data_IF_049568644058
#
_entry.id   IF_049568644058
#
_cell.length_a   1.000
_cell.length_b   1.000
_cell.length_c   1.000
_cell.angle_alpha   90.00
_cell.angle_beta   90.00
_cell.angle_gamma   90.00
#
_symmetry.space_group_name_H-M   'P 1'
#
loop_
_entity.id
_entity.type
_entity.pdbx_description
1 polymer ?
#
# COMPACT_ATOMS: atom_id res chain seq x y z
N UNK A 1 -8.38 -5.98 11.78
CA UNK A 1 -9.85 -5.36 11.36
C UNK A 1 -9.67 -5.02 9.75
N UNK A 2 -9.23 -4.23 9.21
CA UNK A 2 -9.10 -3.92 7.64
C UNK A 2 -9.18 -5.09 6.74
N UNK A 3 -8.13 -6.46 7.23
CA UNK A 3 -8.04 -7.54 6.16
C UNK A 3 -9.16 -8.75 6.57
N UNK A 4 -10.12 -8.50 7.88
CA UNK A 4 -11.12 -8.94 8.23
C UNK A 4 -12.54 -8.58 7.40
N UNK A 5 -12.83 -7.02 7.65
CA UNK A 5 -13.76 -6.49 7.20
C UNK A 5 -13.94 -5.94 5.50
N UNK A 6 -12.99 -6.46 4.83
CA UNK A 6 -12.74 -5.99 3.46
C UNK A 6 -13.75 -7.80 2.55
N UNK A 7 -15.13 -7.05 1.84
CA UNK A 7 -15.95 -7.50 1.39
C UNK A 7 -15.07 -7.82 -0.05
N UNK A 8 -14.43 -6.87 -0.95
CA UNK A 8 -13.69 -6.77 -2.38
C UNK A 8 -12.68 -7.98 -2.65
N UNK A 9 -11.65 -7.66 -3.20
CA UNK A 9 -10.65 -8.35 -4.06
C UNK A 9 -9.78 -8.67 -2.84
N UNK A 10 -9.93 -10.22 -2.42
CA UNK A 10 -9.07 -10.80 -1.54
C UNK A 10 -7.06 -10.45 -2.44
N UNK A 11 -6.78 -10.43 -1.20
CA UNK A 11 -4.99 -9.84 -1.76
C UNK A 11 -4.34 -11.18 -0.98
N UNK A 12 -3.11 -10.85 -1.49
CA UNK A 12 -2.47 -12.11 -1.04
C UNK A 12 -1.77 -11.17 0.44
N UNK A 13 -1.56 -9.83 0.35
CA UNK A 13 -1.20 -9.28 1.39
C UNK A 13 -2.28 -9.65 2.97
N UNK A 14 -3.37 -9.30 2.64
CA UNK A 14 -5.06 -9.54 3.48
C UNK A 14 -4.52 -11.24 4.20
N UNK A 15 -4.19 -11.84 3.13
CA UNK A 15 -4.25 -13.25 3.76
C UNK A 15 -3.04 -13.63 4.87
N UNK A 16 -2.04 -12.86 4.36
CA UNK A 16 -0.62 -13.15 5.44
C UNK A 16 -0.61 -12.44 6.51
N UNK A 17 -1.89 -11.05 6.57
CA UNK A 17 -1.93 -10.53 8.03
C UNK A 17 -2.91 -11.72 8.75
N UNK A 18 -3.98 -12.29 8.03
CA UNK A 18 -4.91 -12.90 8.51
C UNK A 18 -4.62 -14.56 9.43
N UNK A 19 -2.85 -15.21 8.70
CA UNK A 19 -2.34 -16.02 8.99
C UNK A 19 -1.76 -16.39 9.91
N UNK A 20 -1.39 -14.98 10.44
CA UNK A 20 -0.08 -14.37 11.44
C UNK A 20 -0.99 -13.57 12.82
N UNK A 21 -2.43 -14.52 12.90
CA UNK A 21 -3.27 -13.87 13.75
C UNK A 21 -3.44 -14.55 15.31
N UNK A 22 -2.23 -15.27 15.76
CA UNK A 22 -2.36 -16.29 17.18
C UNK A 22 -2.47 -15.76 18.20
N UNK A 23 -3.08 -14.40 18.18
CA UNK A 23 -3.28 -13.82 19.66
C UNK A 23 -4.39 -12.66 19.70
N UNK A 24 -5.10 -12.26 18.42
CA UNK A 24 -6.22 -11.18 18.49
C UNK A 24 -7.53 -11.45 17.88
N UNK A 25 -7.93 -12.67 18.07
CA UNK A 25 -9.48 -13.06 17.32
C UNK A 25 -10.34 -12.78 17.90
N UNK A 26 -10.74 -12.28 19.75
CA UNK A 26 -11.04 -11.75 20.31
C UNK A 26 -11.23 -10.20 20.14
N UNK A 27 -10.34 -9.43 19.62
CA UNK A 27 -10.28 -7.98 19.54
C UNK A 27 -11.20 -7.36 18.32
N UNK A 28 -11.89 -8.31 17.25
CA UNK A 28 -12.74 -8.20 16.37
C UNK A 28 -13.92 -8.44 16.60
N UNK A 29 -14.74 -9.35 17.42
CA UNK A 29 -15.70 -9.42 17.62
C UNK A 29 -16.95 -8.83 18.08
N UNK A 30 -16.36 -7.63 18.65
CA UNK A 30 -17.36 -6.54 18.96
C UNK A 30 -17.17 -5.53 17.99
N UNK A 31 -16.50 -5.48 17.08
CA UNK A 31 -16.75 -4.67 15.78
C UNK A 31 -17.74 -4.85 14.69
N UNK A 32 -18.16 -3.90 13.79
CA UNK A 32 -19.40 -4.08 13.21
C UNK A 32 -18.91 -3.22 12.16
N UNK A 33 -18.93 -3.78 10.82
CA UNK A 33 -18.28 -3.19 9.66
C UNK A 33 -19.91 -2.33 9.37
N UNK A 34 -19.81 -0.88 9.05
CA UNK A 34 -20.94 -0.34 8.91
C UNK A 34 -20.81 -0.03 7.26
N UNK A 35 -19.70 0.41 6.62
CA UNK A 35 -19.57 0.89 5.01
C UNK A 35 -18.01 0.44 4.61
N UNK A 36 -17.75 0.09 2.94
CA UNK A 36 -16.44 0.43 2.69
C UNK A 36 -16.15 1.14 1.63
N UNK A 37 -15.21 1.73 1.29
CA UNK A 37 -14.64 2.33 0.07
C UNK A 37 -13.52 1.08 -0.64
N UNK A 38 -13.96 0.22 -1.53
CA UNK A 38 -13.03 -0.47 -1.80
C UNK A 38 -11.80 -0.04 -2.66
N UNK A 39 -10.73 -0.98 -2.81
CA UNK A 39 -9.77 -0.66 -3.60
C UNK A 39 -9.75 -0.36 -4.95
N UNK A 40 -9.30 0.85 -5.23
CA UNK A 40 -9.32 1.47 -6.51
C UNK A 40 -7.96 2.09 -6.93
N UNK A 41 -7.48 1.10 -7.91
CA UNK A 41 -6.19 1.46 -8.43
C UNK A 41 -5.61 2.80 -9.08
N UNK A 42 -6.36 3.90 -9.26
CA UNK A 42 -5.87 5.52 -9.00
C UNK A 42 -5.20 5.99 -7.63
N UNK A 43 -6.60 5.74 -6.75
CA UNK A 43 -6.33 6.01 -5.46
C UNK A 43 -5.03 5.20 -4.20
N UNK A 44 -4.98 3.80 -4.86
CA UNK A 44 -4.09 2.74 -4.51
C UNK A 44 -4.35 2.76 -2.84
N UNK A 45 -5.45 3.09 -2.86
CA UNK A 45 -5.69 2.48 -1.09
C UNK A 45 -7.33 2.10 -0.96
N UNK A 46 -7.60 1.54 0.16
CA UNK A 46 -8.71 1.22 0.30
C UNK A 46 -9.51 1.89 2.12
N UNK A 47 -10.55 1.85 2.28
CA UNK A 47 -10.87 2.11 3.34
C UNK A 47 -12.50 1.22 4.11
N UNK A 48 -12.48 0.83 5.40
CA UNK A 48 -13.29 0.39 5.77
C UNK A 48 -13.85 1.44 7.19
N UNK A 49 -15.84 1.37 7.23
CA UNK A 49 -16.36 1.97 8.47
C UNK A 49 -16.46 0.94 9.40
N UNK A 50 -15.81 0.72 10.48
CA UNK A 50 -16.60 0.21 11.69
C UNK A 50 -17.45 1.08 12.98
N UNK A 51 -18.24 0.23 13.43
CA UNK A 51 -18.82 0.82 14.82
C UNK A 51 -17.81 -0.33 15.48
N UNK A 52 -17.59 0.45 16.60
CA UNK A 52 -16.61 0.42 17.98
C UNK A 52 -17.66 0.06 18.91
N UNK A 53 -17.26 -1.11 19.73
CA UNK A 53 -18.11 -1.27 21.13
C UNK A 53 -19.28 -0.33 21.67
N UNK A 54 -18.31 1.04 21.74
CA UNK A 54 -18.47 2.25 22.37
C UNK A 54 -19.80 2.83 21.44
N UNK A 55 -20.39 2.11 20.68
CA UNK A 55 -21.05 2.89 19.73
C UNK A 55 -20.59 4.49 18.96
N UNK A 56 -19.31 4.65 18.37
CA UNK A 56 -18.53 5.44 18.18
C UNK A 56 -18.32 4.76 16.84
N UNK A 57 -17.88 5.64 15.81
CA UNK A 57 -17.47 4.83 14.13
C UNK A 57 -15.93 5.49 14.29
N UNK A 58 -15.65 4.49 13.33
CA UNK A 58 -13.85 4.75 13.02
C UNK A 58 -13.85 4.61 11.36
N UNK A 59 -13.05 5.36 10.39
CA UNK A 59 -12.70 4.97 9.75
C UNK A 59 -11.44 4.51 9.27
N UNK A 60 -10.76 3.40 9.00
CA UNK A 60 -9.54 2.55 8.93
C UNK A 60 -9.05 2.74 7.32
N UNK A 61 -8.15 2.88 7.23
CA UNK A 61 -7.31 2.87 5.69
C UNK A 61 -6.07 2.30 5.72
N UNK A 62 -6.61 1.50 4.55
CA UNK A 62 -4.96 0.84 4.10
C UNK A 62 -4.39 1.26 2.70
N UNK A 63 -3.13 1.06 2.54
CA UNK A 63 -2.86 0.95 0.64
C UNK A 63 -1.38 1.49 0.86
N UNK A 64 -0.86 1.73 -0.79
CA UNK A 64 0.23 2.48 -0.95
C UNK A 64 0.80 3.52 -0.06
N UNK A 65 1.69 3.67 0.87
CA UNK A 65 2.44 4.31 1.47
C UNK A 65 2.07 5.93 0.99
N UNK A 66 2.40 6.34 -0.03
CA UNK A 66 2.29 7.27 -0.82
C UNK A 66 1.17 8.22 -0.78
N UNK A 67 0.01 7.23 -0.82
CA UNK A 67 -1.70 7.87 -0.85
C UNK A 67 -1.69 7.88 0.22
N UNK A 68 -1.34 7.18 1.38
CA UNK A 68 -2.12 7.21 2.56
C UNK A 68 -1.63 8.45 3.23
N UNK A 69 -0.30 8.56 2.85
CA UNK A 69 0.81 9.75 3.42
C UNK A 69 0.29 11.20 3.03
N UNK A 70 -0.70 11.55 1.41
CA UNK A 70 -1.08 12.34 0.89
C UNK A 70 -2.35 12.74 1.21
N UNK A 71 -3.38 12.31 2.16
CA UNK A 71 -4.55 12.15 3.31
C UNK A 71 -4.23 12.43 4.55
N UNK A 72 -2.82 12.32 5.45
CA UNK A 72 -2.41 12.12 6.53
C UNK A 72 -2.30 13.84 6.97
N UNK A 73 -2.86 13.72 8.03
CA UNK A 73 -2.88 15.38 8.69
C UNK A 73 -1.78 15.27 10.28
N UNK A 74 -2.05 14.10 10.32
CA UNK A 74 -1.53 13.55 12.02
C UNK A 74 -1.35 12.40 12.09
N UNK A 75 -0.40 12.37 12.99
CA UNK A 75 0.37 10.51 13.31
C UNK A 75 0.47 10.32 14.82
N UNK A 76 -0.22 8.76 15.19
CA UNK A 76 -0.27 8.56 16.62
C UNK A 76 1.15 8.20 16.99
N UNK A 77 1.75 9.04 18.30
CA UNK A 77 3.04 8.23 18.63
C UNK A 77 2.69 8.10 20.50
N UNK A 78 2.93 6.15 20.53
CA UNK A 78 2.83 6.55 22.08
C UNK A 78 1.46 6.98 22.37
N UNK A 79 0.81 6.71 21.95
CA UNK A 79 -0.90 7.29 22.07
C UNK A 79 -1.22 8.67 22.01
N UNK A 80 -0.14 9.53 21.62
CA UNK A 80 -0.24 11.28 21.60
C UNK A 80 -0.36 11.02 19.94
N UNK A 81 -1.49 12.06 19.56
CA UNK A 81 -1.83 12.71 18.26
C UNK A 81 -0.70 14.04 17.88
N UNK A 82 -0.15 13.75 16.87
CA UNK A 82 0.83 14.33 16.27
C UNK A 82 0.83 15.26 14.81
N UNK A 83 1.09 16.41 14.85
CA UNK A 83 1.00 16.82 13.70
C UNK A 83 1.75 15.96 12.55
N UNK A 84 1.30 15.76 11.46
CA UNK A 84 2.20 14.90 10.04
C UNK A 84 2.44 16.03 9.00
N UNK A 85 3.30 16.61 9.26
CA UNK A 85 4.09 17.47 8.05
C UNK A 85 5.38 16.99 7.51
N UNK A 86 4.82 16.47 6.05
CA UNK A 86 5.99 15.58 5.72
C UNK A 86 7.59 15.67 5.44
N UNK A 87 7.66 17.46 5.66
CA UNK A 87 9.18 17.70 5.93
C UNK A 87 9.80 17.21 7.10
N UNK A 88 8.79 17.32 8.52
CA UNK A 88 9.35 17.26 9.38
C UNK A 88 8.79 15.95 10.32
N UNK A 89 8.15 14.79 9.70
CA UNK A 89 8.07 13.59 9.83
C UNK A 89 9.25 13.11 9.17
N UNK A 90 10.39 13.33 9.09
CA UNK A 90 11.43 12.65 8.20
C UNK A 90 11.61 11.78 8.43
N UNK A 91 11.75 10.51 9.89
CA UNK A 91 12.16 9.53 10.26
C UNK A 91 10.87 8.17 9.46
N UNK A 92 9.65 8.93 9.25
CA UNK A 92 8.55 7.94 9.42
C UNK A 92 9.05 7.43 7.61
N UNK A 93 8.85 8.69 6.87
CA UNK A 93 9.19 8.56 5.08
C UNK A 93 10.71 7.91 5.14
N UNK A 94 11.84 8.66 5.93
CA UNK A 94 12.92 7.43 5.50
C UNK A 94 12.90 6.00 6.12
N UNK A 95 12.17 5.38 7.31
CA UNK A 95 11.71 4.14 7.41
C UNK A 95 11.29 3.38 5.84
N UNK A 96 10.29 3.92 5.64
CA UNK A 96 9.53 3.62 4.47
C UNK A 96 10.24 3.40 3.32
N UNK A 97 11.41 4.48 3.35
CA UNK A 97 12.16 4.28 1.76
C UNK A 97 13.19 3.09 2.49
N UNK A 98 13.85 3.14 3.49
CA UNK A 98 14.62 1.69 3.87
C UNK A 98 14.02 0.53 3.71
N UNK A 99 12.90 0.09 4.33
CA UNK A 99 12.35 -0.65 4.08
C UNK A 99 11.86 -1.26 2.63
N UNK A 100 11.73 -0.10 1.65
CA UNK A 100 11.35 -0.50 0.18
C UNK A 100 12.63 -0.67 -0.64
N UNK A 101 13.39 -0.38 0.02
CA UNK A 101 15.09 0.19 -0.82
C UNK A 101 15.32 -1.58 -0.11
N UNK A 102 15.45 -2.02 1.00
CA UNK A 102 15.82 -3.54 0.83
C UNK A 102 14.82 -4.77 0.82
N UNK A 103 13.51 -4.19 0.00
CA UNK A 103 12.58 -4.74 -1.20
C UNK A 103 10.98 -5.57 -0.66
N UNK A 104 10.90 -4.70 0.90
CA UNK A 104 9.72 -5.02 1.52
C UNK A 104 8.80 -4.13 0.53
N UNK A 105 7.52 -4.84 0.46
CA UNK A 105 6.66 -4.22 0.17
C UNK A 105 5.90 -3.37 1.14
N UNK A 106 5.83 -1.97 1.50
CA UNK A 106 5.37 -1.73 2.71
C UNK A 106 3.46 -1.30 2.28
N UNK A 107 2.80 -1.03 3.30
CA UNK A 107 1.08 -0.71 3.54
C UNK A 107 1.45 0.54 4.81
N UNK A 108 0.76 1.25 4.61
CA UNK A 108 0.64 2.32 5.56
C UNK A 108 -0.48 1.96 5.98
N UNK A 109 -1.59 2.27 7.03
CA UNK A 109 -2.44 2.29 8.16
C UNK A 109 -2.70 3.51 8.45
N UNK A 110 -3.83 4.09 8.09
CA UNK A 110 -4.66 5.18 8.95
C UNK A 110 -5.95 5.27 9.32
N UNK A 111 -6.02 6.07 10.11
CA UNK A 111 -7.75 5.93 11.00
C UNK A 111 -8.43 7.56 11.27
N UNK A 112 -9.46 7.58 11.26
CA UNK A 112 -10.00 8.70 11.86
C UNK A 112 -11.38 8.34 12.59
N UNK A 113 -11.59 9.16 13.63
CA UNK A 113 -12.99 9.16 14.27
C UNK A 113 -14.06 9.49 13.85
N UNK A 114 -15.09 8.71 13.74
CA UNK A 114 -16.39 9.59 13.09
C UNK A 114 -17.54 9.75 13.84
N UNK A 115 -18.19 11.04 14.14
CA UNK A 115 -19.13 11.68 15.18
C UNK A 115 -20.18 10.46 14.40
N UNK A 116 -20.64 10.17 13.59
CA UNK A 116 -21.77 9.67 13.20
C UNK A 116 -21.71 8.82 12.17
N UNK A 117 -23.33 7.92 11.90
CA UNK A 117 -22.99 6.86 10.49
C UNK A 117 -23.02 6.96 9.31
N UNK A 118 -21.33 7.55 8.93
CA UNK A 118 -21.32 7.84 7.54
C UNK A 118 -21.52 7.05 6.50
N UNK A 119 -22.23 7.10 5.18
CA UNK A 119 -22.09 6.59 4.23
C UNK A 119 -21.06 7.32 3.77
N UNK A 120 -19.50 6.65 3.66
CA UNK A 120 -18.20 7.41 3.20
C UNK A 120 -18.53 7.22 1.72
N UNK A 121 -17.32 8.44 1.27
CA UNK A 121 -16.63 8.44 0.11
C UNK A 121 -15.62 9.02 -0.42
N UNK A 122 -15.44 8.63 -1.50
CA UNK A 122 -13.76 8.67 -1.91
C UNK A 122 -13.29 10.50 -1.15
N UNK A 123 -14.09 11.46 -1.31
CA UNK A 123 -13.96 13.01 -0.60
C UNK A 123 -13.64 12.60 1.11
N UNK A 124 -14.02 11.79 2.20
CA UNK A 124 -14.04 11.70 3.31
C UNK A 124 -12.70 10.92 3.41
N UNK A 125 -11.77 10.35 2.67
CA UNK A 125 -10.96 9.78 3.31
C UNK A 125 -9.24 10.98 2.84
N UNK A 126 -9.84 12.14 4.24
CA UNK A 126 -8.98 12.96 4.38
C UNK A 126 -8.46 13.21 5.43
N UNK A 127 -7.53 14.01 6.21
CA UNK A 127 -7.38 14.39 7.40
C UNK A 127 -7.07 13.28 8.41
N UNK A 128 -6.46 12.12 7.35
CA UNK A 128 -5.97 11.28 8.49
C UNK A 128 -5.07 11.23 9.71
N UNK A 129 -5.15 10.33 10.33
CA UNK A 129 -4.27 10.27 11.53
C UNK A 129 -3.11 8.60 10.94
N UNK A 130 -1.86 8.77 10.78
CA UNK A 130 -1.14 7.60 10.41
C UNK A 130 -1.01 7.14 11.65
N UNK A 131 -1.40 5.83 11.82
CA UNK A 131 -0.97 4.63 12.92
C UNK A 131 0.27 3.79 12.87
N UNK A 132 0.96 3.66 11.52
CA UNK A 132 2.31 3.16 11.39
C UNK A 132 1.98 2.10 9.68
N UNK A 133 3.20 1.53 9.86
CA UNK A 133 3.06 0.98 8.48
C UNK A 133 3.22 -1.14 9.10
N UNK A 134 2.65 -2.22 7.97
CA UNK A 134 2.96 -3.17 7.95
C UNK A 134 4.04 -3.15 6.53
N UNK A 135 5.20 -4.01 6.51
CA UNK A 135 5.97 -4.53 5.76
C UNK A 135 5.94 -6.13 5.17
N UNK A 136 6.14 -6.32 4.36
CA UNK A 136 6.10 -7.47 3.61
C UNK A 136 7.28 -8.00 2.60
N UNK A 137 7.95 -8.97 3.16
CA UNK A 137 9.03 -9.28 2.23
C UNK A 137 8.15 -10.25 0.95
N UNK A 138 8.37 -10.42 -0.10
CA UNK A 138 8.20 -11.47 -1.23
C UNK A 138 9.63 -11.40 -1.96
N UNK A 139 9.91 -12.23 -1.93
CA UNK A 139 11.40 -12.30 -2.38
C UNK A 139 11.41 -13.29 -3.99
N UNK A 140 12.18 -12.96 -4.76
CA UNK A 140 11.97 -13.58 -6.26
C UNK A 140 12.04 -15.33 -5.79
N UNK A 141 11.57 -16.06 -6.86
CA UNK A 141 11.70 -17.26 -6.61
C UNK A 141 13.56 -17.61 -7.12
N UNK A 142 13.70 -18.90 -6.60
CA UNK A 142 15.04 -18.92 -6.74
C UNK A 142 15.45 -19.47 -8.19
N UNK A 143 14.45 -19.61 -8.98
CA UNK A 143 14.52 -19.94 -10.63
C UNK A 143 14.43 -19.13 -11.41
N UNK A 144 14.22 -17.75 -10.97
CA UNK A 144 14.42 -16.81 -11.62
C UNK A 144 15.30 -16.17 -11.93
N UNK A 145 16.35 -16.03 -11.54
CA UNK A 145 17.67 -15.37 -11.70
C UNK A 145 18.02 -16.51 -13.29
N UNK A 146 18.06 -17.59 -12.94
CA UNK A 146 18.39 -18.68 -13.73
C UNK A 146 17.72 -18.41 -15.68
N UNK A 147 16.26 -18.46 -14.98
CA UNK A 147 15.68 -18.08 -16.08
C UNK A 147 15.82 -16.69 -17.11
N UNK A 148 15.77 -15.74 -16.22
CA UNK A 148 16.11 -15.08 -17.13
C UNK A 148 17.33 -14.74 -17.35
N UNK A 149 18.40 -15.59 -16.93
CA UNK A 149 19.58 -15.35 -17.87
C UNK A 149 19.18 -16.21 -19.22
N UNK A 150 18.89 -17.14 -18.95
CA UNK A 150 18.51 -18.08 -20.01
C UNK A 150 17.92 -17.14 -21.39
N UNK A 151 16.93 -16.24 -21.22
CA UNK A 151 16.34 -15.70 -22.02
C UNK A 151 17.30 -14.42 -22.62
N UNK A 152 17.98 -14.06 -22.15
CA UNK A 152 18.90 -13.43 -22.36
C UNK A 152 19.97 -13.59 -23.21
N UNK A 153 20.50 -14.69 -22.93
CA UNK A 153 21.74 -15.60 -23.61
C UNK A 153 21.28 -16.06 -25.31
N UNK A 154 19.52 -16.06 -25.15
CA UNK A 154 18.97 -16.18 -26.28
C UNK A 154 18.82 -14.87 -27.08
N UNK A 155 19.03 -13.64 -26.54
CA UNK A 155 18.83 -12.23 -27.10
C UNK A 155 17.37 -11.84 -26.74
N UNK A 156 16.53 -12.68 -25.78
CA UNK A 156 15.03 -12.45 -25.76
C UNK A 156 15.74 -11.00 -24.53
N UNK A 157 14.86 -9.93 -24.74
CA UNK A 157 14.73 -8.81 -24.19
C UNK A 157 13.92 -9.13 -23.09
N UNK A 158 14.02 -8.87 -22.08
CA UNK A 158 13.42 -9.11 -20.75
C UNK A 158 12.46 -7.85 -20.09
N UNK A 159 11.15 -7.59 -19.95
CA UNK A 159 10.65 -6.05 -18.95
C UNK A 159 9.86 -6.57 -18.05
N UNK A 160 10.25 -5.54 -17.29
CA UNK A 160 9.28 -5.69 -16.01
C UNK A 160 8.33 -5.01 -15.91
N UNK A 161 7.09 -5.42 -15.72
CA UNK A 161 5.55 -5.15 -15.89
C UNK A 161 5.16 -5.22 -14.13
N UNK A 162 5.27 -4.22 -13.01
CA UNK A 162 4.80 -4.40 -12.05
C UNK A 162 4.24 -3.31 -11.05
N UNK A 163 3.17 -3.50 -10.11
CA UNK A 163 2.09 -2.47 -9.43
C UNK A 163 3.30 -1.76 -8.10
N UNK A 164 4.38 -2.84 -7.81
CA UNK A 164 5.03 -2.34 -6.83
C UNK A 164 5.58 -0.66 -6.95
N UNK A 165 6.51 0.03 -5.79
CA UNK A 165 6.80 1.06 -5.72
C UNK A 165 8.83 0.70 -6.79
N UNK A 166 9.23 1.81 -6.70
CA UNK A 166 10.28 1.64 -7.80
C UNK A 166 11.83 1.47 -7.56
N UNK A 167 11.64 1.67 -5.26
CA UNK A 167 12.42 0.91 -4.68
C UNK A 167 12.68 -0.53 -5.01
N UNK A 168 10.86 -1.28 -4.34
CA UNK A 168 11.02 -2.58 -4.32
C UNK A 168 11.58 -3.24 -5.74
N UNK A 169 11.03 -2.68 -6.89
CA UNK A 169 11.42 -3.00 -8.25
C UNK A 169 12.85 -2.77 -8.89
N UNK A 170 13.53 -1.75 -8.10
CA UNK A 170 15.04 -1.83 -8.44
C UNK A 170 15.74 -3.09 -7.70
N UNK A 171 15.45 -2.94 -6.33
CA UNK A 171 15.93 -4.26 -5.78
C UNK A 171 15.84 -5.42 -6.35
N UNK A 172 14.59 -5.88 -6.36
CA UNK A 172 14.22 -7.16 -7.21
C UNK A 172 14.61 -7.45 -8.44
N UNK A 173 14.70 -6.68 -8.90
CA UNK A 173 15.50 -6.71 -10.93
C UNK A 173 16.94 -7.14 -10.42
N UNK A 174 17.71 -6.46 -9.75
CA UNK A 174 19.09 -6.42 -9.24
C UNK A 174 19.20 -7.62 -8.75
N UNK A 175 18.50 -8.78 -7.95
CA UNK A 175 18.28 -9.57 -7.09
C UNK A 175 18.18 -11.12 -8.58
N UNK A 176 17.63 -10.88 -9.18
CA UNK A 176 17.26 -11.80 -10.21
C UNK A 176 17.95 -11.30 -11.44
N UNK A 177 19.39 -10.40 -11.43
CA UNK A 177 20.45 -10.43 -12.51
C UNK A 177 19.65 -9.72 -13.69
N UNK A 178 18.71 -8.40 -13.22
CA UNK A 178 17.83 -8.00 -14.70
C UNK A 178 18.78 -6.81 -14.90
N UNK A 179 19.46 -6.48 -15.84
CA UNK A 179 20.21 -5.40 -16.42
C UNK A 179 19.04 -4.44 -16.95
N UNK A 180 18.98 -2.97 -15.92
CA UNK A 180 18.19 -2.16 -16.82
C UNK A 180 18.71 -0.45 -16.72
N UNK A 181 18.33 0.53 -17.44
CA UNK A 181 18.81 1.57 -17.83
C UNK A 181 17.86 2.59 -17.19
N UNK A 182 16.51 1.89 -17.05
CA UNK A 182 15.47 3.22 -17.38
C UNK A 182 14.20 2.60 -16.48
N UNK A 183 13.43 2.94 -15.75
CA UNK A 183 12.33 3.00 -15.24
C UNK A 183 11.51 3.69 -15.31
N UNK A 184 9.82 3.07 -15.98
CA UNK A 184 8.92 3.95 -16.60
C UNK A 184 7.75 3.74 -14.89
N UNK A 185 7.56 5.13 -14.83
CA UNK A 185 6.36 5.00 -13.84
C UNK A 185 5.00 5.11 -14.85
N UNK A 186 3.79 5.03 -13.85
CA UNK A 186 2.54 4.49 -14.95
C UNK A 186 2.11 5.88 -15.46
N UNK A 187 2.59 7.04 -14.89
CA UNK A 187 2.31 8.44 -15.51
C UNK A 187 3.16 8.47 -16.39
N UNK A 188 4.33 8.47 -16.74
CA UNK A 188 5.47 8.62 -17.59
C UNK A 188 4.90 7.73 -19.26
N UNK A 189 4.47 6.30 -18.90
CA UNK A 189 4.05 5.55 -20.20
C UNK A 189 2.84 6.46 -20.45
N UNK A 190 1.93 6.67 -19.47
CA UNK A 190 0.25 7.42 -19.83
C UNK A 190 0.60 8.09 -20.96
N UNK A 191 1.58 9.47 -20.60
CA UNK A 191 2.25 10.36 -21.44
C UNK A 191 3.11 9.71 -22.91
N UNK A 192 3.16 8.56 -22.81
CA UNK A 192 4.02 8.14 -24.27
C UNK A 192 2.70 7.86 -25.25
N UNK A 193 1.50 7.41 -24.16
CA UNK A 193 0.05 7.05 -25.50
C UNK A 193 -0.17 8.31 -25.64
N UNK A 194 -0.65 9.19 -25.12
CA UNK A 194 -0.95 10.65 -25.46
C UNK A 194 -0.27 11.08 -26.68
N UNK A 195 1.17 11.06 -26.69
CA UNK A 195 1.69 11.54 -28.26
C UNK A 195 1.39 10.60 -29.25
N UNK A 196 1.01 9.41 -29.03
CA UNK A 196 0.66 8.82 -30.26
C UNK A 196 -0.65 8.98 -30.77
N UNK A 197 -1.52 9.13 -29.61
CA UNK A 197 -3.18 9.93 -30.41
C UNK A 197 -2.98 11.28 -31.09
N UNK A 198 -1.91 12.02 -31.20
CA UNK A 198 -1.59 13.35 -31.76
C UNK A 198 -1.40 13.07 -33.21
N UNK A 199 -1.12 11.99 -33.69
CA UNK A 199 -0.91 11.60 -35.04
C UNK A 199 -1.85 11.07 -36.06
N UNK A 200 -2.70 10.29 -35.59
CA UNK A 200 -4.11 9.67 -35.95
C UNK A 200 -5.21 10.94 -35.84
#
# INVERSE_FOLDING_TARGET
>A
MLAHFKTGLKNILDRAILNHRDAHEELITDYKKVDEIPFDFVRRMMSVVVETPGKKYQLLTKGASEAVFARCKFYELNGQILPFEREHSADLTQQYEMLSADGFRVLALAYENLDITAQITKSDETDLILKGYVAFLDPPKDSARTAIQALQDHGITVKVLTGDNDLVTKKVCREVGLVFDTILAGHQVEKMWLIKKSWI
#
